data_IF_207801368526
#
_entry.id   IF_207801368526
#
_cell.length_a   1.000
_cell.length_b   1.000
_cell.length_c   1.000
_cell.angle_alpha   90.00
_cell.angle_beta   90.00
_cell.angle_gamma   90.00
#
_symmetry.space_group_name_H-M   'P 1'
#
loop_
_entity.id
_entity.type
_entity.pdbx_description
1 polymer ?
#
# COMPACT_ATOMS: atom_id res chain seq x y z
N UNK A 1 17.53 -33.22 -1.92
CA UNK A 1 17.45 -34.17 -3.01
C UNK A 1 15.44 -34.80 -3.42
N UNK A 2 15.27 -34.43 -4.70
CA UNK A 2 13.89 -34.90 -4.80
C UNK A 2 13.24 -35.97 -4.24
N UNK A 3 13.99 -36.98 -4.80
CA UNK A 3 13.25 -38.49 -4.72
C UNK A 3 13.38 -38.67 -3.03
N UNK A 4 14.59 -37.97 -1.88
CA UNK A 4 14.22 -37.61 -1.01
C UNK A 4 13.74 -36.96 0.33
N UNK A 5 12.78 -36.35 -0.55
CA UNK A 5 11.99 -35.40 0.47
C UNK A 5 10.58 -35.89 0.54
N UNK A 6 10.38 -36.51 1.46
CA UNK A 6 8.86 -37.11 1.95
C UNK A 6 7.74 -36.11 2.17
N UNK A 7 8.21 -35.18 2.55
CA UNK A 7 7.14 -33.84 2.68
C UNK A 7 6.18 -33.89 1.20
N UNK A 8 4.93 -33.38 1.33
CA UNK A 8 4.38 -32.63 0.26
C UNK A 8 4.81 -31.41 -0.55
N UNK A 9 4.81 -31.70 -1.80
CA UNK A 9 5.30 -29.84 -2.45
C UNK A 9 3.75 -29.23 -2.88
N UNK A 10 4.11 -27.97 -1.94
CA UNK A 10 3.32 -27.39 -2.27
C UNK A 10 3.38 -26.06 -3.01
N UNK A 11 3.00 -25.87 -4.15
CA UNK A 11 3.05 -25.00 -5.62
C UNK A 11 3.44 -23.49 -4.47
N UNK A 12 4.47 -22.65 -5.09
CA UNK A 12 4.90 -21.91 -4.17
C UNK A 12 5.48 -21.83 -3.06
N UNK A 13 6.06 -22.63 -2.66
CA UNK A 13 6.44 -23.03 -1.18
C UNK A 13 7.67 -24.19 -1.08
N UNK A 14 7.86 -24.36 -3.32
CA UNK A 14 9.39 -25.10 -2.80
C UNK A 14 9.83 -24.17 -4.41
N UNK A 15 11.29 -24.09 -4.40
CA UNK A 15 11.60 -24.06 -6.27
C UNK A 15 12.46 -25.22 -6.82
N UNK A 16 12.33 -25.17 -7.70
CA UNK A 16 13.61 -26.22 -8.73
C UNK A 16 14.66 -25.97 -9.07
N UNK A 17 15.81 -26.58 -8.22
CA UNK A 17 17.10 -25.73 -8.68
C UNK A 17 17.79 -26.44 -9.63
N UNK A 18 17.11 -27.71 -9.58
CA UNK A 18 17.94 -29.17 -10.38
C UNK A 18 16.76 -29.97 -10.97
N UNK A 19 16.73 -30.95 -12.03
CA UNK A 19 15.67 -32.19 -11.70
C UNK A 19 15.93 -32.75 -10.59
N UNK A 20 16.93 -33.27 -10.01
CA UNK A 20 17.50 -33.67 -8.28
C UNK A 20 17.19 -33.47 -7.09
N UNK A 21 17.20 -31.99 -7.44
CA UNK A 21 17.55 -30.54 -6.24
C UNK A 21 15.78 -29.40 -6.14
N UNK A 22 15.14 -29.88 -5.02
CA UNK A 22 14.13 -28.86 -4.87
C UNK A 22 14.93 -28.03 -3.67
N UNK A 23 14.52 -26.90 -3.47
CA UNK A 23 14.79 -25.53 -2.23
C UNK A 23 12.83 -25.54 -1.26
N UNK A 24 12.97 -26.34 -0.51
CA UNK A 24 11.90 -25.99 0.49
C UNK A 24 11.33 -25.09 0.87
N UNK A 25 10.63 -24.34 1.27
CA UNK A 25 10.33 -22.52 1.96
C UNK A 25 10.49 -23.51 3.70
N UNK A 26 11.43 -23.30 4.21
CA UNK A 26 10.89 -23.08 5.84
C UNK A 26 10.14 -22.07 6.66
N UNK A 27 9.29 -22.81 7.14
CA UNK A 27 8.44 -21.68 7.29
C UNK A 27 8.20 -20.77 8.75
N UNK A 28 8.74 -21.69 9.69
CA UNK A 28 9.49 -20.69 10.72
C UNK A 28 10.63 -19.87 10.44
N UNK A 29 11.57 -19.93 9.91
CA UNK A 29 12.18 -18.98 8.83
C UNK A 29 11.77 -17.70 8.13
N UNK A 30 10.84 -18.18 7.04
CA UNK A 30 10.07 -17.54 6.26
C UNK A 30 8.92 -16.47 7.04
N UNK A 31 8.50 -16.66 8.37
CA UNK A 31 7.80 -15.91 8.98
C UNK A 31 8.38 -14.76 9.56
N UNK A 32 10.02 -14.92 9.55
CA UNK A 32 10.94 -14.14 10.36
C UNK A 32 11.66 -13.29 9.37
N UNK A 33 11.00 -12.87 7.90
CA UNK A 33 11.48 -12.44 6.87
C UNK A 33 11.24 -10.44 7.25
N UNK A 34 10.35 -10.56 8.23
CA UNK A 34 9.82 -9.11 8.67
C UNK A 34 10.92 -8.70 10.03
N UNK A 35 11.32 -9.99 10.52
CA UNK A 35 11.83 -9.49 12.13
C UNK A 35 12.48 -8.20 11.74
N UNK A 36 13.85 -7.71 10.83
CA UNK A 36 13.85 -6.54 11.05
C UNK A 36 13.37 -5.40 10.51
N UNK A 37 12.53 -5.35 9.89
CA UNK A 37 11.22 -4.19 9.92
C UNK A 37 10.20 -3.97 11.52
N UNK A 38 10.43 -5.38 12.00
CA UNK A 38 9.73 -5.08 13.30
C UNK A 38 10.65 -4.71 13.81
N UNK A 39 11.58 -4.38 14.57
CA UNK A 39 12.80 -4.06 15.08
C UNK A 39 12.75 -2.29 14.81
N UNK A 40 12.68 -2.10 13.65
CA UNK A 40 12.85 -0.87 13.00
C UNK A 40 11.56 0.08 13.09
N UNK A 41 10.54 -0.87 13.03
CA UNK A 41 9.14 -0.24 13.58
C UNK A 41 8.44 0.21 14.84
N UNK A 42 9.69 -0.62 15.68
CA UNK A 42 9.78 -0.25 17.09
C UNK A 42 10.35 0.91 17.52
N UNK A 43 11.44 0.70 16.87
CA UNK A 43 12.64 2.30 17.04
C UNK A 43 11.30 3.46 16.86
N UNK A 44 10.83 3.50 15.64
CA UNK A 44 9.54 4.66 15.55
C UNK A 44 8.38 4.27 16.24
N UNK A 45 7.84 3.63 16.69
CA UNK A 45 6.56 3.19 16.94
C UNK A 45 6.24 2.92 18.68
N UNK A 46 7.12 2.57 19.09
CA UNK A 46 7.82 2.10 20.67
C UNK A 46 6.62 0.75 20.82
N UNK A 47 6.36 0.14 19.66
CA UNK A 47 5.61 -1.14 19.56
C UNK A 47 6.17 -1.64 18.23
N UNK A 48 6.46 -3.85 18.42
CA UNK A 48 6.81 -4.27 17.31
C UNK A 48 5.72 -4.49 16.60
N UNK A 49 6.76 -4.30 15.41
CA UNK A 49 5.66 -4.88 14.00
C UNK A 49 5.18 -6.66 14.25
N UNK A 50 3.83 -6.96 14.24
CA UNK A 50 3.71 -8.29 14.22
C UNK A 50 4.01 -9.02 12.86
N UNK A 51 4.97 -10.10 13.52
CA UNK A 51 5.16 -11.59 12.31
C UNK A 51 4.03 -12.75 12.17
N UNK A 52 3.07 -12.27 12.80
CA UNK A 52 1.90 -13.44 12.44
C UNK A 52 0.96 -12.82 11.91
N UNK A 53 1.04 -13.19 10.20
CA UNK A 53 0.39 -12.51 9.46
C UNK A 53 -0.96 -12.22 9.69
N UNK A 54 -1.70 -12.38 9.84
CA UNK A 54 -3.10 -12.42 10.54
C UNK A 54 -3.57 -11.02 11.89
N UNK A 55 -2.25 -10.55 12.41
CA UNK A 55 -1.96 -9.46 12.54
C UNK A 55 -1.41 -8.14 12.14
N UNK A 56 -1.35 -8.31 10.85
CA UNK A 56 -0.51 -7.30 9.91
C UNK A 56 -1.59 -6.54 9.40
N UNK A 57 -2.29 -6.17 10.13
CA UNK A 57 -3.41 -4.68 9.81
C UNK A 57 -3.40 -4.32 11.02
N UNK A 58 -2.82 -2.89 10.54
CA UNK A 58 -2.54 -2.29 11.82
C UNK A 58 -3.32 -0.80 12.17
N UNK A 59 -4.15 -1.08 13.10
CA UNK A 59 -5.20 0.00 12.93
C UNK A 59 -4.47 1.65 13.62
N UNK A 60 -3.96 2.89 13.29
CA UNK A 60 -4.09 3.94 13.85
C UNK A 60 -5.35 4.88 14.03
N UNK A 61 -5.99 5.41 15.19
CA UNK A 61 -6.82 6.10 15.71
C UNK A 61 -6.59 7.14 16.06
N UNK A 62 -6.83 8.15 15.50
CA UNK A 62 -6.53 9.86 15.64
C UNK A 62 -7.74 10.44 16.21
N UNK A 63 -8.26 10.50 17.43
CA UNK A 63 -9.45 10.95 18.22
C UNK A 63 -10.09 12.60 17.18
N UNK A 64 -8.80 13.91 17.77
CA UNK A 64 -8.84 14.54 17.70
C UNK A 64 -9.02 15.36 15.95
N UNK A 65 -8.37 13.91 15.69
CA UNK A 65 -8.49 14.00 13.82
C UNK A 65 -9.64 14.05 13.60
N UNK A 66 -10.60 13.01 13.63
CA UNK A 66 -11.86 12.83 13.57
C UNK A 66 -11.07 11.42 12.27
N UNK A 67 -9.77 10.83 12.49
CA UNK A 67 -9.38 9.62 11.76
C UNK A 67 -8.65 8.53 12.17
N UNK A 68 -9.02 7.42 10.85
CA UNK A 68 -8.60 6.59 11.13
C UNK A 68 -7.54 5.78 10.01
N UNK A 69 -6.11 5.42 10.73
CA UNK A 69 -5.37 4.59 9.23
C UNK A 69 -5.63 3.26 9.69
N UNK A 70 -5.51 2.37 8.22
CA UNK A 70 -5.09 1.11 8.62
C UNK A 70 -4.17 0.88 6.97
N UNK A 71 -3.15 0.60 8.42
CA UNK A 71 -1.66 -0.49 7.47
C UNK A 71 -1.87 -1.92 7.18
N UNK A 72 -1.49 -1.99 5.91
CA UNK A 72 -1.83 -3.42 5.61
C UNK A 72 -0.45 -3.67 4.58
N UNK A 73 0.03 -5.20 5.41
CA UNK A 73 1.01 -5.61 4.60
C UNK A 73 0.87 -6.19 2.99
N UNK A 74 1.59 -5.41 2.25
CA UNK A 74 0.97 -6.38 0.85
C UNK A 74 2.24 -7.06 0.67
N UNK A 75 3.62 -7.10 0.88
CA UNK A 75 4.55 -8.01 1.02
C UNK A 75 4.32 -9.27 1.41
N UNK A 76 3.04 -9.59 1.91
CA UNK A 76 2.67 -10.82 2.37
C UNK A 76 3.04 -12.43 1.92
N UNK A 77 2.91 -12.26 0.63
CA UNK A 77 3.46 -13.72 -0.51
C UNK A 77 4.82 -13.92 -1.42
N UNK A 78 5.40 -12.06 -0.88
CA UNK A 78 6.78 -12.07 -1.42
C UNK A 78 8.02 -12.28 -0.83
N UNK A 79 8.73 -12.81 -1.65
CA UNK A 79 10.10 -13.38 -1.87
C UNK A 79 11.22 -12.72 -2.81
N UNK A 80 12.34 -12.86 -2.72
CA UNK A 80 13.34 -12.80 -3.76
C UNK A 80 13.11 -14.18 -4.36
N UNK A 81 12.67 -15.00 -4.67
CA UNK A 81 12.14 -16.06 -6.08
C UNK A 81 11.16 -15.95 -6.36
N UNK A 82 10.18 -15.54 -5.16
CA UNK A 82 8.59 -14.82 -5.57
C UNK A 82 8.39 -13.78 -5.66
N UNK A 83 8.45 -13.22 -6.62
CA UNK A 83 8.34 -11.40 -7.10
C UNK A 83 7.19 -10.84 -7.43
N UNK A 84 6.37 -12.00 -7.90
CA UNK A 84 5.20 -11.46 -8.34
C UNK A 84 3.50 -11.88 -7.52
N UNK A 85 4.18 -12.07 -6.06
CA UNK A 85 3.03 -12.45 -5.25
C UNK A 85 2.67 -11.72 -4.14
N UNK A 86 2.46 -10.47 -4.64
CA UNK A 86 2.12 -8.62 -3.99
C UNK A 86 0.66 -9.57 -3.57
N UNK A 87 0.44 -9.93 -2.32
CA UNK A 87 -0.75 -9.66 -1.75
C UNK A 87 -1.44 -9.11 -0.26
N UNK A 88 -2.31 -9.11 0.12
CA UNK A 88 -3.01 -9.04 1.69
C UNK A 88 -3.47 -10.16 2.25
N UNK A 89 -2.65 -10.34 3.52
CA UNK A 89 -3.33 -11.66 3.94
C UNK A 89 -4.54 -11.52 4.70
N UNK A 90 -5.71 -12.20 4.06
CA UNK A 90 -7.49 -12.24 4.29
C UNK A 90 -7.76 -11.73 5.62
N UNK A 91 -6.90 -12.95 6.38
CA UNK A 91 -7.28 -12.84 7.64
C UNK A 91 -6.34 -11.75 8.52
N UNK A 92 -5.55 -11.00 8.05
CA UNK A 92 -5.46 -9.31 8.64
C UNK A 92 -6.54 -8.75 8.12
N UNK A 93 -6.91 -8.68 7.07
CA UNK A 93 -7.91 -7.73 6.92
C UNK A 93 -9.10 -7.93 7.37
N UNK A 94 -9.74 -9.15 7.36
CA UNK A 94 -10.96 -9.50 8.35
C UNK A 94 -10.94 -8.95 9.59
N UNK A 95 -10.04 -9.36 10.11
CA UNK A 95 -9.44 -9.20 11.77
C UNK A 95 -9.49 -7.81 11.68
N UNK A 96 -8.83 -6.85 11.29
CA UNK A 96 -8.90 -5.28 11.35
C UNK A 96 -10.26 -4.71 11.22
N UNK A 97 -11.14 -4.83 9.53
CA UNK A 97 -12.50 -4.50 9.31
C UNK A 97 -13.55 -5.09 10.60
N UNK A 98 -13.39 -6.19 11.14
CA UNK A 98 -14.07 -6.75 12.28
C UNK A 98 -13.70 -5.77 13.47
N UNK A 99 -12.85 -5.09 13.87
CA UNK A 99 -12.39 -4.66 14.97
C UNK A 99 -12.86 -3.11 14.15
N UNK A 100 -12.62 -2.81 13.00
CA UNK A 100 -13.07 -1.60 12.99
C UNK A 100 -14.84 -1.41 13.08
N UNK A 101 -15.78 -2.32 12.72
CA UNK A 101 -16.80 -2.16 12.61
C UNK A 101 -17.30 -2.16 13.92
N UNK A 102 -16.86 -2.63 15.09
CA UNK A 102 -17.39 -3.01 16.56
C UNK A 102 -16.95 -2.41 17.19
N UNK A 103 -15.92 -1.55 17.04
CA UNK A 103 -15.73 0.02 17.70
C UNK A 103 -16.41 1.15 17.37
N UNK A 104 -17.55 1.69 18.08
CA UNK A 104 -18.46 2.60 17.77
C UNK A 104 -17.88 4.08 17.30
N UNK A 105 -16.46 4.38 18.04
CA UNK A 105 -15.93 5.79 17.81
C UNK A 105 -15.33 6.08 16.35
N UNK A 106 -14.96 4.82 15.95
CA UNK A 106 -14.76 4.61 14.53
C UNK A 106 -15.59 4.65 13.04
N UNK A 107 -16.98 4.77 13.74
CA UNK A 107 -18.08 4.94 12.52
C UNK A 107 -18.51 6.43 11.82
N UNK A 108 -17.87 7.19 12.47
CA UNK A 108 -17.81 8.61 11.33
C UNK A 108 -16.57 8.91 11.32
N UNK A 109 -15.21 8.19 11.70
CA UNK A 109 -14.05 8.46 11.30
C UNK A 109 -13.64 8.61 9.57
N UNK A 110 -12.98 9.67 9.41
CA UNK A 110 -12.30 9.82 7.99
C UNK A 110 -11.44 8.11 7.59
N UNK A 111 -11.49 7.56 6.92
CA UNK A 111 -10.69 5.99 7.00
C UNK A 111 -9.99 6.03 5.97
N UNK A 112 -8.67 5.74 6.23
CA UNK A 112 -7.37 5.57 4.98
C UNK A 112 -7.05 4.29 4.89
N UNK A 113 -6.08 3.64 3.77
CA UNK A 113 -6.16 2.02 3.67
C UNK A 113 -4.61 2.58 3.05
N UNK A 114 -3.34 2.27 3.74
CA UNK A 114 -1.80 2.21 3.65
C UNK A 114 -1.60 0.74 3.21
N UNK A 115 -0.76 0.48 2.11
CA UNK A 115 -0.20 -0.53 1.45
C UNK A 115 0.58 0.15 0.10
N UNK A 116 1.70 -1.20 0.42
CA UNK A 116 3.21 -0.38 -0.47
C UNK A 116 2.54 -0.54 -1.97
N UNK A 117 2.43 -2.25 -2.64
CA UNK A 117 2.37 -2.19 -3.43
C UNK A 117 1.24 -2.00 -4.49
N UNK A 118 1.16 -1.89 -6.15
CA UNK A 118 -0.11 -0.82 -6.65
C UNK A 118 -1.04 -2.19 -7.01
N UNK A 119 -2.29 -1.82 -7.80
CA UNK A 119 -3.34 -2.76 -8.10
C UNK A 119 -2.47 -2.66 -9.66
N UNK A 120 -2.20 -1.54 -10.23
CA UNK A 120 -1.88 -1.44 -11.59
C UNK A 120 -0.43 -0.85 -11.64
N UNK A 121 0.36 -1.47 -12.36
CA UNK A 121 1.89 -1.54 -12.89
C UNK A 121 2.84 -2.22 -14.06
N UNK A 122 3.38 -1.76 -14.28
CA UNK A 122 4.08 -2.25 -15.80
C UNK A 122 4.71 -3.98 -15.13
N UNK A 123 5.09 -3.78 -14.05
CA UNK A 123 5.75 -4.90 -13.02
C UNK A 123 4.79 -6.27 -12.44
N UNK A 124 5.72 -7.30 -12.70
CA UNK A 124 4.70 -8.72 -12.28
C UNK A 124 4.33 -8.27 -11.09
N UNK A 125 5.00 -7.57 -9.90
CA UNK A 125 5.03 -7.51 -8.24
C UNK A 125 3.84 -6.27 -8.16
N UNK A 126 2.48 -6.70 -8.94
CA UNK A 126 1.34 -5.61 -8.71
C UNK A 126 0.71 -7.03 -7.97
N UNK A 127 -0.08 -6.01 -6.79
CA UNK A 127 -1.21 -6.97 -6.27
C UNK A 127 -2.82 -7.21 -7.67
N UNK A 128 -2.83 -8.65 -7.96
CA UNK A 128 -3.58 -8.86 -8.62
C UNK A 128 -4.95 -9.61 -8.48
N UNK A 129 -5.40 -9.82 -7.05
CA UNK A 129 -6.16 -10.09 -6.37
C UNK A 129 -6.49 -8.80 -5.90
N UNK A 130 -7.86 -8.16 -5.75
CA UNK A 130 -8.73 -6.94 -5.79
C UNK A 130 -9.34 -7.06 -4.75
N UNK A 131 -10.29 -8.07 -4.65
CA UNK A 131 -11.40 -8.59 -3.74
C UNK A 131 -10.78 -7.73 -2.07
N UNK A 132 -10.03 -7.39 -1.80
CA UNK A 132 -9.62 -6.65 -0.51
C UNK A 132 -10.26 -5.50 -1.08
N UNK A 133 -9.98 -4.24 -2.14
CA UNK A 133 -10.46 -3.04 -2.55
C UNK A 133 -12.24 -3.32 -1.84
N UNK A 134 -12.60 -4.01 -2.78
CA UNK A 134 -14.28 -4.28 -2.28
C UNK A 134 -14.64 -4.10 -1.25
N UNK A 135 -13.55 -5.00 -0.62
CA UNK A 135 -14.23 -5.26 1.24
C UNK A 135 -13.55 -3.56 1.84
N UNK A 136 -12.66 -2.85 2.10
CA UNK A 136 -12.60 -1.76 1.88
C UNK A 136 -13.16 -0.50 1.85
N UNK A 137 -13.98 -0.74 0.32
CA UNK A 137 -14.92 0.38 0.23
C UNK A 137 -16.29 0.12 0.93
N UNK A 138 -16.59 -0.94 1.06
CA UNK A 138 -17.59 -1.32 1.95
C UNK A 138 -17.77 -1.42 3.62
N UNK A 139 -16.19 -1.23 3.79
CA UNK A 139 -16.34 -0.64 5.33
C UNK A 139 -16.35 0.81 5.35
N UNK A 140 -16.54 1.84 4.27
CA UNK A 140 -16.43 2.87 4.11
C UNK A 140 -15.31 3.60 4.01
N UNK A 141 -14.27 2.95 3.52
CA UNK A 141 -12.77 3.48 3.20
C UNK A 141 -13.11 4.73 2.44
N UNK A 142 -12.05 5.69 2.14
CA UNK A 142 -12.70 7.01 0.62
C UNK A 142 -11.48 6.68 0.16
N UNK A 143 -10.17 6.48 0.36
CA UNK A 143 -8.85 6.31 -0.68
C UNK A 143 -7.69 5.60 0.32
N UNK A 144 -6.94 4.87 -0.23
CA UNK A 144 -6.10 4.22 0.20
C UNK A 144 -4.52 4.91 -0.40
N UNK A 145 -3.42 5.20 -0.21
CA UNK A 145 -2.34 5.28 0.13
C UNK A 145 -1.77 4.21 -0.57
N UNK A 146 -1.08 4.63 -1.70
CA UNK A 146 0.42 3.52 -1.85
C UNK A 146 1.91 3.79 -2.55
N UNK A 147 2.62 3.06 -2.76
CA UNK A 147 3.67 3.45 -3.44
C UNK A 147 4.12 2.70 -4.92
N UNK A 148 5.49 1.91 -4.80
CA UNK A 148 6.20 1.04 -5.44
C UNK A 148 6.51 1.93 -6.93
N UNK A 149 5.66 2.29 -7.13
CA UNK A 149 5.36 2.65 -9.15
C UNK A 149 6.74 4.10 -9.34
N UNK A 150 7.17 4.51 -8.18
CA UNK A 150 7.94 5.66 -8.08
C UNK A 150 7.53 6.60 -9.12
N UNK A 151 6.45 7.65 -9.01
CA UNK A 151 6.19 8.58 -9.78
C UNK A 151 4.78 8.82 -9.18
N UNK A 152 4.43 10.09 -8.59
CA UNK A 152 2.88 10.27 -8.25
C UNK A 152 1.63 10.28 -9.77
N UNK A 153 0.66 9.46 -9.08
CA UNK A 153 -0.05 8.89 -9.97
C UNK A 153 -1.25 8.68 -8.85
N UNK A 154 -2.69 9.00 -9.84
CA UNK A 154 -4.06 8.94 -9.32
C UNK A 154 -4.67 8.04 -10.40
N UNK A 155 -5.72 6.87 -9.14
CA UNK A 155 -6.48 6.21 -10.15
C UNK A 155 -7.62 6.38 -9.13
N UNK A 156 -9.16 5.85 -10.22
CA UNK A 156 -10.28 5.54 -9.16
C UNK A 156 -10.90 4.41 -9.55
N UNK A 157 -10.72 3.60 -7.76
CA UNK A 157 -11.79 2.44 -8.13
C UNK A 157 -13.26 2.74 -8.38
N UNK A 158 -13.70 2.24 -8.98
CA UNK A 158 -15.55 2.07 -8.27
C UNK A 158 -16.24 1.02 -8.43
N UNK A 159 -16.86 0.44 -7.03
CA UNK A 159 -17.29 -0.61 -6.68
C UNK A 159 -18.80 -0.69 -6.85
N UNK A 160 -19.38 0.41 -6.62
CA UNK A 160 -20.84 0.68 -7.03
C UNK A 160 -21.27 2.10 -7.45
N UNK A 161 -22.00 1.51 -8.63
CA UNK A 161 -21.89 2.98 -10.23
C UNK A 161 -23.29 3.69 -9.18
N UNK A 162 -24.45 3.19 -8.31
CA UNK A 162 -25.02 3.92 -7.67
C UNK A 162 -25.04 4.55 -6.44
N UNK A 163 -23.75 4.20 -6.07
CA UNK A 163 -23.46 5.35 -4.68
C UNK A 163 -22.84 6.19 -4.72
N UNK A 164 -22.76 7.31 -4.74
CA UNK A 164 -21.69 8.49 -4.17
C UNK A 164 -20.00 7.95 -3.34
N UNK A 165 -20.22 7.13 -2.38
CA UNK A 165 -19.72 6.35 -1.71
C UNK A 165 -19.32 4.87 -1.84
N UNK A 166 -19.48 4.53 -3.05
CA UNK A 166 -18.99 3.38 -3.45
C UNK A 166 -17.74 3.72 -4.35
N UNK A 167 -17.10 4.75 -4.54
CA UNK A 167 -15.71 5.24 -4.83
C UNK A 167 -14.41 4.88 -3.90
N UNK A 168 -13.10 4.95 -4.53
CA UNK A 168 -12.33 4.66 -3.41
C UNK A 168 -10.86 4.89 -4.52
N UNK A 169 -10.46 6.15 -4.33
CA UNK A 169 -9.69 6.66 -5.07
C UNK A 169 -7.97 6.33 -4.44
N UNK A 170 -7.47 5.84 -5.14
CA UNK A 170 -6.02 5.33 -4.96
C UNK A 170 -4.48 6.45 -4.93
N UNK A 171 -4.00 7.23 -4.40
CA UNK A 171 -2.91 8.25 -4.09
C UNK A 171 -1.53 7.86 -4.11
N UNK A 172 -1.33 7.45 -4.62
CA UNK A 172 0.51 7.35 -4.84
C UNK A 172 1.72 8.74 -4.42
N UNK A 173 2.11 7.82 -3.40
CA UNK A 173 3.36 8.46 -2.63
C UNK A 173 4.22 9.76 -3.48
N UNK A 174 4.62 8.67 -4.66
CA UNK A 174 5.48 9.46 -5.44
C UNK A 174 6.96 8.85 -5.54
N UNK A 175 7.70 9.79 -5.13
CA UNK A 175 9.96 8.83 -5.35
C UNK A 175 10.11 9.79 -4.35
N UNK A 176 9.87 10.29 -2.88
CA UNK A 176 10.58 11.33 -2.16
C UNK A 176 11.96 10.82 -1.33
N UNK A 177 12.34 10.05 -1.37
CA UNK A 177 13.24 9.00 -0.60
C UNK A 177 13.79 8.00 -1.64
N UNK A 178 13.53 8.06 -3.18
CA UNK A 178 13.85 6.64 -3.71
C UNK A 178 15.70 7.06 -4.25
N UNK A 179 16.58 6.12 -4.06
CA UNK A 179 17.60 6.09 -4.55
C UNK A 179 17.90 6.82 -5.96
N UNK A 180 19.12 7.57 -6.66
CA UNK A 180 18.66 7.90 -7.76
C UNK A 180 19.34 6.99 -9.12
N UNK A 181 19.26 5.36 -8.49
CA UNK A 181 19.85 4.99 -9.62
C UNK A 181 18.54 4.23 -9.48
N UNK A 182 17.28 4.15 -8.84
CA UNK A 182 15.75 3.87 -8.70
C UNK A 182 15.08 4.64 -9.20
N UNK A 183 15.43 5.73 -9.26
CA UNK A 183 14.87 7.13 -9.98
C UNK A 183 14.08 6.78 -11.51
N UNK A 184 12.98 6.55 -11.53
CA UNK A 184 12.71 6.61 -12.84
C UNK A 184 12.77 8.06 -14.02
N UNK A 185 13.64 7.14 -15.58
CA UNK A 185 14.42 8.62 -16.07
C UNK A 185 13.23 9.50 -15.93
N UNK A 186 13.89 11.16 -15.73
CA UNK A 186 13.17 12.56 -16.39
C UNK A 186 11.55 12.39 -15.12
N UNK A 187 11.15 11.52 -14.06
CA UNK A 187 10.80 11.76 -12.79
C UNK A 187 11.55 12.23 -11.68
N UNK A 188 11.59 13.50 -11.27
CA UNK A 188 12.07 13.95 -9.72
C UNK A 188 11.52 13.15 -8.78
N UNK A 189 12.11 13.49 -7.56
CA UNK A 189 11.74 13.20 -6.35
C UNK A 189 10.87 13.90 -6.19
N UNK A 190 9.44 13.72 -5.43
CA UNK A 190 7.99 13.74 -5.15
C UNK A 190 7.26 13.42 -3.84
N UNK A 191 6.26 14.00 -3.33
CA UNK A 191 5.95 13.68 -2.23
C UNK A 191 4.30 14.59 -2.52
N UNK A 192 3.68 13.83 -2.12
CA UNK A 192 2.46 14.74 -1.54
C UNK A 192 1.79 15.00 0.02
N UNK A 193 1.37 16.39 0.09
CA UNK A 193 0.92 16.77 1.09
C UNK A 193 -1.04 17.15 1.05
N UNK A 194 -1.85 16.43 2.06
CA UNK A 194 -2.74 15.81 2.28
C UNK A 194 -3.38 16.67 2.86
N UNK A 195 -4.33 17.46 2.59
CA UNK A 195 -5.31 18.53 3.46
C UNK A 195 -6.62 18.60 3.23
N UNK A 196 -7.41 18.05 4.37
CA UNK A 196 -8.54 17.66 4.45
C UNK A 196 -9.14 18.73 4.69
N UNK A 197 -10.63 19.41 4.49
CA UNK A 197 -11.43 20.66 5.01
C UNK A 197 -12.48 20.43 4.23
N UNK A 198 -13.91 20.96 4.99
CA UNK A 198 -15.18 20.63 5.27
C UNK A 198 -15.41 19.58 3.86
N UNK A 199 -15.04 18.63 3.92
CA UNK A 199 -15.90 17.19 3.53
C UNK A 199 -14.82 17.04 1.97
N UNK A 200 -13.88 17.60 1.98
CA UNK A 200 -12.43 17.58 0.98
C UNK A 200 -11.40 17.14 1.37
N UNK A 201 -10.68 16.10 0.63
CA UNK A 201 -9.67 16.09 0.15
C UNK A 201 -8.65 17.09 -0.86
N UNK A 202 -7.99 17.79 -0.49
CA UNK A 202 -6.91 18.76 -1.34
C UNK A 202 -5.44 17.64 -1.31
N UNK A 203 -5.21 17.36 -2.71
CA UNK A 203 -3.64 16.58 -2.39
C UNK A 203 -2.70 17.23 -3.27
N UNK A 204 -2.03 17.92 -2.78
CA UNK A 204 -0.96 18.81 -3.05
C UNK A 204 0.21 17.97 -3.80
N UNK A 205 0.90 17.97 -4.78
CA UNK A 205 1.93 17.82 -5.28
C UNK A 205 3.49 18.36 -5.31
N UNK A 206 4.39 17.83 -4.69
CA UNK A 206 5.60 18.29 -4.58
C UNK A 206 6.76 17.48 -5.03
N UNK A 207 7.70 18.61 -5.69
CA UNK A 207 8.92 18.17 -6.25
C UNK A 207 10.35 18.69 -5.84
N UNK A 208 11.12 17.74 -6.45
CA UNK A 208 12.58 18.19 -6.06
C UNK A 208 13.95 17.73 -7.39
N UNK A 209 14.26 18.52 -8.13
CA UNK A 209 14.88 18.00 -9.14
C UNK A 209 16.17 17.83 -8.68
N UNK A 210 17.10 18.67 -7.99
CA UNK A 210 18.12 18.06 -7.38
C UNK A 210 18.25 17.54 -6.39
N UNK A 211 19.12 16.49 -6.14
CA UNK A 211 19.18 15.96 -4.81
C UNK A 211 19.38 16.32 -3.91
N UNK A 212 20.00 17.51 -3.55
CA UNK A 212 20.22 18.63 -2.38
C UNK A 212 19.02 19.74 -2.70
N UNK A 213 18.07 19.84 -3.42
CA UNK A 213 17.56 21.30 -4.26
C UNK A 213 17.01 21.56 -3.22
N UNK A 214 15.79 22.54 -3.30
CA UNK A 214 14.60 23.07 -2.88
C UNK A 214 13.35 22.10 -3.60
N UNK A 215 12.70 21.42 -2.28
CA UNK A 215 11.40 21.28 -2.38
C UNK A 215 10.03 22.64 -3.11
N UNK A 216 9.44 22.55 -4.28
CA UNK A 216 8.49 23.17 -5.10
C UNK A 216 7.51 22.20 -5.57
N UNK A 217 6.41 23.27 -5.60
CA UNK A 217 5.23 23.14 -6.53
C UNK A 217 5.73 22.11 -7.75
N UNK A 218 4.54 20.84 -7.94
CA UNK A 218 4.64 20.15 -9.33
C UNK A 218 3.60 20.55 -10.05
N UNK A 219 3.56 21.13 -10.61
CA UNK A 219 1.90 21.64 -11.90
C UNK A 219 1.87 20.55 -12.88
N UNK A 220 1.71 19.50 -12.54
CA UNK A 220 1.64 18.08 -13.47
C UNK A 220 0.31 18.06 -13.56
N UNK A 221 -1.35 18.37 -12.88
CA UNK A 221 -2.40 18.50 -12.90
C UNK A 221 -3.25 18.99 -13.99
N UNK A 222 -3.48 18.56 -14.99
CA UNK A 222 -4.23 19.39 -16.41
C UNK A 222 -5.44 19.26 -15.90
N UNK A 223 -6.37 20.09 -16.54
CA UNK A 223 -7.43 21.07 -16.27
C UNK A 223 -8.15 20.84 -17.66
N UNK A 224 -7.73 20.33 -18.28
CA UNK A 224 -8.65 20.59 -19.72
C UNK A 224 -7.78 21.92 -20.60
N UNK A 225 -8.51 21.89 -21.66
CA UNK A 225 -7.91 23.11 -22.57
C UNK A 225 -7.78 24.24 -22.17
N UNK A 226 -6.57 24.45 -22.54
CA UNK A 226 -6.41 26.62 -22.83
C UNK A 226 -5.85 26.80 -21.08
N UNK A 227 -6.27 26.11 -19.87
CA UNK A 227 -5.77 25.81 -18.67
C UNK A 227 -4.87 25.42 -18.19
N UNK A 228 -4.15 26.28 -17.38
CA UNK A 228 -2.67 26.11 -16.89
C UNK A 228 -2.67 24.83 -15.42
N UNK A 229 -1.54 23.79 -15.69
CA UNK A 229 -1.79 22.73 -14.95
C UNK A 229 -1.73 23.23 -13.72
N UNK A 230 -2.62 22.72 -12.49
CA UNK A 230 -2.29 22.56 -10.83
C UNK A 230 -0.92 21.48 -10.19
N UNK A 231 -0.84 22.46 -9.49
CA UNK A 231 0.21 21.34 -8.35
C UNK A 231 -0.79 20.58 -7.24
N UNK A 232 -2.37 20.37 -7.95
CA UNK A 232 -2.69 20.29 -7.01
C UNK A 232 -3.98 19.47 -7.59
N UNK A 233 -4.93 17.91 -6.57
CA UNK A 233 -6.37 17.78 -6.87
C UNK A 233 -7.24 17.81 -5.79
N UNK A 234 -8.40 17.65 -6.43
CA UNK A 234 -8.95 17.59 -5.12
C UNK A 234 -10.62 16.35 -5.03
N UNK A 235 -10.93 15.63 -4.32
CA UNK A 235 -11.03 14.19 -3.71
C UNK A 235 -12.57 14.94 -2.74
N UNK A 236 -13.87 14.38 -3.21
CA UNK A 236 -15.15 14.46 -2.41
C UNK A 236 -15.02 13.26 -1.37
N UNK A 237 -14.99 13.55 -0.36
CA UNK A 237 -15.06 12.57 1.21
C UNK A 237 -16.51 12.18 1.62
#
# INVERSE_FOLDING_TARGET
>A
DRKKYQGTLKEGHYIEESERVIRVRDEAKYQQRFAHFSQFYQAIKAQPYPLEYDQQGIIDYFPDQNLLILGLNSAWQLDHHFRDRASIHQGALVKALTQIRRNPDYRNCLKIAVLHHPLHSAGSDRITDQGFIEQLAVAGFRFFLHGHIHKAETSLFRYDLRLEKGKLDAICAGTFGAPTLELRSAYPWQYNLLKVKDNQLTVYTRRRVEENGAWKPDSRWTQGPGQSPLDYYAIEL
#
